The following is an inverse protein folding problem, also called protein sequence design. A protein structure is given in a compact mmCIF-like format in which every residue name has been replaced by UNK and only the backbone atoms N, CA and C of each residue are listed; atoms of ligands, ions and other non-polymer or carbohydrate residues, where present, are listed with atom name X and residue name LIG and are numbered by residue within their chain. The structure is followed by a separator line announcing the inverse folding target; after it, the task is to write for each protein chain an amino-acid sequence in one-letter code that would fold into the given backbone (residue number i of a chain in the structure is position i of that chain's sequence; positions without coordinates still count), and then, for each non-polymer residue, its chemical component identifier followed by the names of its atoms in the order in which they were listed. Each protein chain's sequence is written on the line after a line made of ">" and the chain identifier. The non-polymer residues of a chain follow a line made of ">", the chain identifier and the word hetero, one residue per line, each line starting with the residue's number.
data_IF_567082472702
#
_entry.id   IF_567082472702
#
_cell.length_a   1.000
_cell.length_b   1.000
_cell.length_c   1.000
_cell.angle_alpha   90.00
_cell.angle_beta   90.00
_cell.angle_gamma   90.00
#
_symmetry.space_group_name_H-M   'P 1'
#
loop_
_entity.id
_entity.type
_entity.pdbx_description
1 polymer ?
#
# COMPACT_ATOMS: atom_id res chain seq x y z
N UNK A 1 2.34 -1.44 -14.77
CA UNK A 1 3.06 -1.51 -15.85
C UNK A 1 3.51 -0.42 -16.78
N UNK A 2 4.88 -0.66 -17.22
CA UNK A 2 5.38 0.03 -17.80
C UNK A 2 5.83 0.00 -19.03
N UNK A 3 5.35 0.56 -20.31
CA UNK A 3 5.31 0.57 -21.71
C UNK A 3 6.52 1.55 -22.11
N UNK A 4 7.22 0.97 -23.10
CA UNK A 4 8.52 1.77 -23.39
C UNK A 4 8.57 2.11 -25.06
N UNK A 5 7.94 2.76 -25.50
CA UNK A 5 7.26 3.04 -26.28
C UNK A 5 8.38 3.83 -27.64
N UNK A 6 8.79 3.75 -28.74
CA UNK A 6 9.74 4.69 -29.69
C UNK A 6 9.05 5.60 -30.18
N UNK A 7 10.20 6.55 -30.91
CA UNK A 7 9.52 7.77 -31.88
C UNK A 7 8.81 7.43 -32.42
N UNK A 8 8.35 6.58 -33.40
CA UNK A 8 7.55 6.05 -34.30
C UNK A 8 5.79 5.33 -33.56
N UNK A 9 5.93 5.28 -32.43
CA UNK A 9 4.92 5.16 -31.80
C UNK A 9 4.82 3.48 -31.30
N UNK A 10 5.66 2.75 -31.44
CA UNK A 10 5.96 1.17 -31.84
C UNK A 10 6.06 0.69 -29.98
N UNK A 11 5.42 0.02 -29.43
CA UNK A 11 5.96 -0.60 -28.12
C UNK A 11 7.01 -1.40 -28.46
N UNK A 12 8.04 -1.24 -27.62
CA UNK A 12 9.31 -2.09 -28.13
C UNK A 12 9.74 -3.01 -26.59
N UNK A 13 9.73 -2.00 -25.66
CA UNK A 13 9.27 -3.38 -24.79
C UNK A 13 8.10 -3.04 -23.64
N UNK A 14 8.02 -3.90 -22.10
CA UNK A 14 7.09 -3.60 -21.45
C UNK A 14 7.39 -4.26 -20.23
N UNK A 15 6.93 -3.98 -18.82
CA UNK A 15 7.73 -4.58 -17.63
C UNK A 15 6.18 -4.25 -16.56
N UNK A 16 5.75 -5.34 -16.04
CA UNK A 16 4.81 -5.54 -15.21
C UNK A 16 5.23 -5.86 -13.54
N UNK A 17 5.14 -5.21 -12.75
CA UNK A 17 4.95 -5.09 -11.24
C UNK A 17 6.10 -3.77 -10.99
N UNK A 18 6.92 -3.89 -9.79
CA UNK A 18 7.87 -2.69 -9.13
C UNK A 18 8.88 -3.47 -9.40
N UNK A 19 10.47 -2.65 -9.62
CA UNK A 19 11.85 -3.05 -9.70
C UNK A 19 12.31 -3.06 -11.36
N UNK A 20 13.43 -3.42 -11.55
CA UNK A 20 13.90 -3.83 -13.00
C UNK A 20 14.27 -2.42 -13.37
N UNK A 21 14.31 -1.79 -12.21
CA UNK A 21 14.35 0.08 -12.98
C UNK A 21 16.03 -0.18 -13.47
N UNK A 22 16.65 -0.48 -13.86
CA UNK A 22 18.32 -0.56 -14.26
C UNK A 22 17.99 -1.32 -15.88
N UNK A 23 16.81 -2.05 -16.16
CA UNK A 23 16.91 -2.33 -17.49
C UNK A 23 16.07 -1.60 -18.03
N UNK A 24 14.89 -0.70 -17.18
CA UNK A 24 14.32 -0.36 -17.77
C UNK A 24 14.87 1.43 -18.10
N UNK A 25 15.64 1.61 -17.32
CA UNK A 25 16.36 3.21 -17.88
C UNK A 25 17.51 2.50 -18.94
N UNK A 26 18.33 1.35 -19.31
CA UNK A 26 18.58 1.01 -20.67
C UNK A 26 18.00 0.84 -21.42
N UNK A 27 16.82 0.78 -21.28
CA UNK A 27 16.10 0.37 -22.77
C UNK A 27 15.46 1.60 -23.18
N UNK A 28 15.38 2.77 -21.95
CA UNK A 28 15.16 4.55 -22.31
C UNK A 28 16.51 4.98 -23.03
N UNK A 29 17.59 4.51 -22.85
CA UNK A 29 19.18 5.43 -23.22
C UNK A 29 18.96 4.49 -24.54
N UNK A 30 18.74 3.69 -24.96
CA UNK A 30 18.70 2.90 -26.14
C UNK A 30 17.75 3.55 -27.24
N UNK A 31 16.27 3.70 -26.44
CA UNK A 31 15.65 3.99 -27.53
C UNK A 31 15.64 5.59 -28.04
N UNK A 32 15.88 6.27 -27.05
CA UNK A 32 16.70 8.10 -27.27
C UNK A 32 17.59 8.18 -28.00
N UNK A 33 18.57 7.30 -28.07
CA UNK A 33 19.38 6.85 -28.91
C UNK A 33 19.35 6.80 -30.18
N UNK A 34 18.26 5.71 -30.48
CA UNK A 34 17.63 5.36 -31.82
C UNK A 34 16.59 6.62 -31.93
N UNK A 35 16.59 7.51 -31.77
CA UNK A 35 15.63 8.76 -32.05
C UNK A 35 16.44 9.80 -32.21
N UNK A 36 17.65 9.21 -32.26
CA UNK A 36 18.54 10.59 -32.73
C UNK A 36 19.24 11.38 -31.55
N UNK A 37 19.09 11.27 -30.51
CA UNK A 37 19.34 11.97 -29.21
C UNK A 37 21.30 11.50 -29.25
N UNK A 38 21.65 12.47 -28.81
CA UNK A 38 23.01 12.53 -28.53
C UNK A 38 23.69 12.52 -26.98
N UNK A 39 23.11 13.20 -26.55
CA UNK A 39 22.88 13.33 -25.26
C UNK A 39 22.59 12.52 -24.33
N UNK A 40 22.62 11.43 -24.63
CA UNK A 40 22.33 10.34 -23.87
C UNK A 40 23.48 10.11 -22.78
N UNK A 41 22.95 10.16 -21.19
CA UNK A 41 23.78 9.88 -20.30
C UNK A 41 24.23 8.10 -20.42
N UNK A 42 25.77 7.77 -20.37
CA UNK A 42 26.15 6.64 -20.19
C UNK A 42 25.85 6.03 -18.57
N UNK A 43 25.76 4.64 -18.62
CA UNK A 43 25.88 4.06 -17.00
C UNK A 43 24.10 3.58 -16.52
N UNK A 44 23.76 3.79 -15.43
CA UNK A 44 22.51 3.79 -14.88
C UNK A 44 22.10 4.33 -13.44
N UNK A 45 21.72 4.64 -13.28
CA UNK A 45 21.69 5.49 -12.05
C UNK A 45 21.33 4.98 -10.91
N UNK A 46 22.18 4.57 -10.15
CA UNK A 46 21.67 3.93 -8.69
C UNK A 46 20.78 4.44 -8.23
N UNK A 47 19.31 3.72 -7.88
CA UNK A 47 18.03 4.15 -7.31
C UNK A 47 18.19 3.88 -5.73
N UNK A 48 18.57 4.62 -4.92
CA UNK A 48 18.34 4.31 -3.76
C UNK A 48 17.00 4.94 -2.94
N UNK A 49 16.44 4.33 -2.89
CA UNK A 49 14.83 4.93 -2.30
C UNK A 49 15.18 4.83 -0.55
N UNK A 50 14.31 5.09 0.15
CA UNK A 50 13.88 4.88 1.79
C UNK A 50 12.25 4.74 1.96
N UNK A 51 12.08 4.16 3.31
CA UNK A 51 10.32 3.90 3.41
C UNK A 51 9.49 3.79 2.17
N UNK A 52 8.86 4.33 1.58
CA UNK A 52 7.55 3.65 0.55
C UNK A 52 8.62 3.55 -0.90
N UNK A 53 9.69 4.25 -0.79
CA UNK A 53 10.39 4.44 -2.46
C UNK A 53 11.57 3.64 -2.09
N UNK A 54 11.55 2.27 -1.11
CA UNK A 54 12.36 0.98 -0.77
C UNK A 54 12.34 0.25 -2.23
N UNK A 55 13.07 -0.50 -2.41
CA UNK A 55 13.07 -1.40 -3.65
C UNK A 55 11.87 -2.21 -2.86
N UNK A 56 10.91 -3.07 -3.76
CA UNK A 56 9.97 -3.93 -3.27
C UNK A 56 10.92 -5.28 -3.02
N UNK A 57 10.46 -6.46 -1.98
CA UNK A 57 10.88 -7.76 -2.06
C UNK A 57 9.93 -8.58 -2.80
N UNK A 58 10.34 -8.58 -4.09
CA UNK A 58 9.50 -9.72 -5.01
C UNK A 58 9.39 -10.72 -4.57
N UNK A 59 10.50 -11.49 -4.27
CA UNK A 59 10.57 -12.76 -3.67
C UNK A 59 9.62 -13.15 -2.87
N UNK A 60 9.52 -12.55 -1.39
CA UNK A 60 8.24 -12.65 -0.65
C UNK A 60 7.43 -11.96 -0.37
N UNK A 61 7.02 -11.49 -1.55
CA UNK A 61 5.64 -10.51 -2.07
C UNK A 61 4.55 -12.07 -2.26
N UNK A 62 3.27 -12.04 -1.00
CA UNK A 62 2.28 -13.05 -0.80
C UNK A 62 1.03 -12.49 -0.74
N UNK A 63 1.40 -11.29 -0.94
CA UNK A 63 -0.24 -10.14 -0.41
C UNK A 63 -0.28 -9.68 -2.06
N UNK A 64 -1.43 -9.83 -2.57
CA UNK A 64 -1.77 -8.65 -4.16
C UNK A 64 -2.15 -7.07 -3.21
N UNK A 65 -2.36 -6.30 -4.40
CA UNK A 65 -2.43 -5.15 -4.11
C UNK A 65 -4.10 -5.06 -3.63
N UNK A 66 -4.73 -4.73 -2.87
CA UNK A 66 -5.79 -4.56 -2.44
C UNK A 66 -6.83 -3.18 -2.36
N UNK A 67 -7.76 -2.98 -2.70
CA UNK A 67 -8.75 -2.18 -2.55
C UNK A 67 -9.70 -1.66 -1.74
N UNK A 68 -9.92 -1.00 -1.05
CA UNK A 68 -10.74 -0.69 -0.02
C UNK A 68 -12.45 -0.61 -0.45
N UNK A 69 -12.20 0.50 -1.62
CA UNK A 69 -13.50 0.76 -2.13
C UNK A 69 -14.02 -0.21 -2.76
N UNK A 70 -16.03 -0.16 -2.75
CA UNK A 70 -16.31 -1.17 -2.91
C UNK A 70 -16.42 -2.08 -4.63
N UNK A 71 -16.10 -1.03 -5.33
CA UNK A 71 -15.63 -1.04 -6.96
C UNK A 71 -14.60 -2.20 -7.09
N UNK A 72 -13.69 -2.35 -6.56
CA UNK A 72 -12.71 -2.79 -6.78
C UNK A 72 -12.03 -4.18 -5.64
N UNK A 73 -12.57 -4.03 -4.21
CA UNK A 73 -12.20 -4.32 -2.82
C UNK A 73 -13.03 -6.05 -3.13
N UNK A 74 -11.98 -7.03 -3.18
CA UNK A 74 -11.35 -8.50 -3.36
C UNK A 74 -11.25 -8.98 -1.48
N UNK A 75 -11.16 -10.06 -1.01
CA UNK A 75 -11.44 -10.71 0.30
C UNK A 75 -11.68 -9.95 1.62
N UNK A 76 -13.06 -8.78 1.37
CA UNK A 76 -13.32 -8.25 2.30
C UNK A 76 -14.11 -9.46 3.21
N UNK A 77 -13.94 -9.49 4.50
CA UNK A 77 -14.06 -10.20 5.63
C UNK A 77 -15.24 -10.34 6.32
N UNK A 78 -15.70 -8.92 6.77
CA UNK A 78 -16.76 -8.21 7.81
C UNK A 78 -17.87 -8.32 7.25
N UNK A 79 -18.26 -9.18 6.53
CA UNK A 79 -19.88 -9.32 5.84
C UNK A 79 -20.24 -8.21 4.63
N UNK A 80 -21.10 -8.35 4.07
CA UNK A 80 -21.59 -8.15 3.09
C UNK A 80 -21.50 -6.14 3.18
N UNK A 81 -20.70 -5.29 2.11
CA UNK A 81 -20.24 -3.88 2.04
C UNK A 81 -21.77 -3.86 1.99
N UNK A 82 -22.21 -2.19 2.60
CA UNK A 82 -23.20 -1.52 2.71
C UNK A 82 -23.12 -0.07 1.93
N UNK A 83 -22.87 -0.10 0.27
CA UNK A 83 -22.87 1.05 -0.33
C UNK A 83 -22.82 2.04 -0.33
N UNK A 84 -22.18 3.51 -0.11
CA UNK A 84 -22.24 4.70 -0.30
C UNK A 84 -23.45 4.73 1.39
N UNK A 85 -23.72 4.38 2.09
CA UNK A 85 -24.31 4.42 3.80
C UNK A 85 -23.15 4.26 4.77
N UNK A 86 -23.51 5.05 6.24
CA UNK A 86 -22.74 4.70 7.22
C UNK A 86 -23.12 3.58 7.47
N UNK A 87 -21.97 2.44 7.97
CA UNK A 87 -22.25 0.96 8.59
C UNK A 87 -21.86 0.74 9.63
N UNK A 88 -22.38 -0.04 10.56
CA UNK A 88 -21.45 -0.69 11.21
C UNK A 88 -20.76 -1.79 10.90
N UNK A 89 -19.35 -2.17 11.06
CA UNK A 89 -18.93 -3.53 10.89
C UNK A 89 -17.87 -3.97 11.78
N UNK A 90 -17.91 -5.67 11.62
CA UNK A 90 -16.99 -6.04 12.56
C UNK A 90 -16.19 -7.21 11.91
N UNK A 91 -14.57 -7.04 12.03
CA UNK A 91 -13.94 -7.93 11.23
C UNK A 91 -13.77 -9.10 12.25
N UNK A 92 -13.82 -10.41 11.50
CA UNK A 92 -13.91 -11.68 12.23
C UNK A 92 -12.74 -12.11 12.61
N UNK A 93 -12.30 -12.88 13.16
CA UNK A 93 -10.92 -13.25 13.86
C UNK A 93 -11.12 -14.76 14.05
N UNK A 94 -9.99 -15.83 13.65
CA UNK A 94 -9.30 -15.66 12.57
C UNK A 94 -9.55 -14.85 10.91
N UNK A 95 -8.52 -14.28 10.45
CA UNK A 95 -8.64 -13.93 8.95
C UNK A 95 -7.71 -14.91 8.27
N UNK A 96 -7.88 -15.60 7.32
CA UNK A 96 -7.28 -16.05 6.32
C UNK A 96 -5.83 -15.29 5.93
N UNK A 97 -4.93 -15.67 4.93
CA UNK A 97 -4.03 -14.67 4.51
C UNK A 97 -4.78 -13.84 3.23
N UNK A 98 -4.52 -12.53 3.19
CA UNK A 98 -5.33 -11.55 2.23
C UNK A 98 -6.75 -11.57 2.47
N UNK A 99 -7.27 -11.78 3.22
CA UNK A 99 -8.42 -11.66 3.79
C UNK A 99 -8.36 -10.41 4.98
N UNK A 100 -8.81 -8.99 4.54
CA UNK A 100 -9.07 -8.08 5.47
C UNK A 100 -10.69 -7.75 6.17
N UNK A 101 -10.76 -6.74 6.57
CA UNK A 101 -11.82 -6.19 7.31
C UNK A 101 -11.79 -5.11 8.03
N UNK A 102 -13.34 -3.93 7.99
CA UNK A 102 -13.41 -2.76 9.10
C UNK A 102 -14.02 -3.35 9.98
N UNK A 103 -13.75 -2.54 11.37
CA UNK A 103 -14.07 -2.63 12.70
C UNK A 103 -14.82 -1.03 12.84
N UNK A 104 -15.98 -1.14 13.40
CA UNK A 104 -16.55 0.52 13.40
C UNK A 104 -17.70 0.92 12.58
N UNK A 105 -17.98 1.90 12.36
CA UNK A 105 -18.52 2.61 11.96
C UNK A 105 -18.08 3.73 10.19
N UNK A 106 -18.20 3.13 9.54
CA UNK A 106 -17.84 3.51 7.80
C UNK A 106 -18.48 3.75 7.00
N UNK A 107 -18.50 4.98 6.21
CA UNK A 107 -19.46 4.68 4.33
C UNK A 107 -18.24 3.96 3.42
N UNK A 108 -18.55 2.72 3.08
CA UNK A 108 -17.99 2.36 2.14
C UNK A 108 -18.38 2.92 0.70
N UNK A 109 -17.28 3.80 -0.08
CA UNK A 109 -17.54 4.27 -1.18
C UNK A 109 -16.83 3.61 -2.29
N UNK A 110 -17.19 3.90 -3.94
CA UNK A 110 -16.79 3.34 -4.83
C UNK A 110 -15.13 2.62 -4.76
N UNK A 111 -13.91 3.98 -4.52
CA UNK A 111 -13.04 4.07 -4.63
C UNK A 111 -12.39 3.99 -2.72
N UNK A 112 -12.84 4.60 -1.92
CA UNK A 112 -13.02 4.68 -0.37
C UNK A 112 -13.36 3.69 0.71
N UNK A 113 -13.14 3.76 1.82
CA UNK A 113 -14.05 3.80 2.72
C UNK A 113 -13.22 5.19 4.15
N UNK A 114 -14.54 5.64 4.36
CA UNK A 114 -14.45 6.92 5.24
C UNK A 114 -14.65 6.75 7.07
N UNK A 115 -13.81 7.12 7.58
CA UNK A 115 -14.50 6.68 9.27
C UNK A 115 -15.16 7.68 9.96
N UNK A 116 -16.45 7.38 9.61
CA UNK A 116 -17.72 8.47 10.78
C UNK A 116 -17.51 8.14 12.09
N UNK A 117 -16.84 7.77 12.96
CA UNK A 117 -16.34 7.80 14.38
C UNK A 117 -15.05 7.55 14.49
N UNK A 118 -14.78 7.79 15.78
CA UNK A 118 -13.18 7.16 16.52
C UNK A 118 -13.29 5.89 17.11
N UNK A 119 -12.03 5.06 17.03
CA UNK A 119 -11.98 4.22 17.45
C UNK A 119 -12.11 3.15 16.01
N UNK A 120 -12.79 3.26 15.00
CA UNK A 120 -12.57 2.31 13.48
C UNK A 120 -11.46 1.81 13.57
N UNK A 121 -11.26 0.88 12.81
CA UNK A 121 -10.17 0.22 12.54
C UNK A 121 -9.93 -0.89 11.27
N UNK A 122 -8.76 -0.95 10.85
CA UNK A 122 -8.84 -1.76 9.56
C UNK A 122 -8.06 -2.82 10.05
N UNK A 123 -8.13 -4.25 9.83
CA UNK A 123 -6.92 -5.33 10.12
C UNK A 123 -7.54 -6.16 8.46
N UNK A 124 -5.87 -6.35 8.22
CA UNK A 124 -5.43 -7.07 7.16
C UNK A 124 -4.66 -8.44 7.61
N UNK A 125 -4.49 -9.44 7.11
CA UNK A 125 -3.66 -10.62 7.14
C UNK A 125 -2.64 -11.03 5.82
N UNK A 126 -1.68 -10.23 6.19
CA UNK A 126 -0.77 -10.34 4.92
C UNK A 126 0.37 -11.36 4.83
N UNK A 127 1.22 -11.43 3.56
CA UNK A 127 2.37 -11.95 3.50
C UNK A 127 3.39 -10.90 2.50
N UNK A 128 4.02 -10.22 2.96
CA UNK A 128 5.26 -9.34 2.35
C UNK A 128 5.67 -8.69 3.66
N UNK A 129 7.55 -8.55 2.89
CA UNK A 129 8.39 -7.19 3.92
C UNK A 129 7.85 -6.25 4.33
N UNK A 130 6.80 -5.42 3.24
CA UNK A 130 5.63 -3.71 3.67
C UNK A 130 4.83 -4.26 3.28
N UNK A 131 4.19 -3.39 4.15
CA UNK A 131 3.03 -2.81 4.01
C UNK A 131 2.70 -1.26 4.10
N UNK A 132 1.98 -1.12 2.66
CA UNK A 132 1.54 0.07 2.55
C UNK A 132 -0.15 0.43 2.97
N UNK A 133 -0.22 1.39 3.26
CA UNK A 133 -1.77 2.10 2.88
C UNK A 133 -1.77 3.37 2.40
N UNK A 134 -2.84 3.78 1.45
CA UNK A 134 -2.94 4.87 0.78
C UNK A 134 -4.10 5.34 1.78
N UNK A 135 -3.84 6.16 2.46
CA UNK A 135 -4.89 6.97 3.20
C UNK A 135 -4.49 8.45 3.07
N UNK A 136 -5.97 9.24 3.75
CA UNK A 136 -6.22 10.21 3.06
C UNK A 136 -7.07 10.80 4.61
N UNK A 137 -7.02 12.60 4.57
CA UNK A 137 -7.78 12.92 5.93
C UNK A 137 -8.02 14.84 5.73
N UNK A 138 -9.24 14.85 5.75
CA UNK A 138 -9.65 16.56 5.66
C UNK A 138 -8.97 17.06 6.94
N UNK A 139 -8.54 16.58 7.79
CA UNK A 139 -7.53 17.21 8.70
C UNK A 139 -6.43 15.83 9.55
N UNK A 140 -5.61 16.27 10.47
CA UNK A 140 -4.97 15.44 11.04
C UNK A 140 -5.69 14.12 11.91
N UNK A 141 -4.90 13.48 11.47
CA UNK A 141 -5.79 11.83 12.06
C UNK A 141 -5.08 10.90 13.28
N UNK A 142 -4.79 10.89 14.47
CA UNK A 142 -4.32 10.18 14.71
C UNK A 142 -4.37 8.72 14.61
N UNK A 143 -3.22 7.76 14.61
CA UNK A 143 -3.65 6.35 14.51
C UNK A 143 -3.08 5.08 15.02
N UNK A 144 -3.14 4.28 15.54
CA UNK A 144 -1.84 3.06 16.30
C UNK A 144 -2.41 1.67 15.20
N UNK A 145 -0.87 1.23 15.33
CA UNK A 145 -0.87 0.28 14.39
C UNK A 145 0.08 -0.82 15.53
N UNK A 146 -0.88 -2.22 14.93
CA UNK A 146 -0.32 -3.22 15.75
C UNK A 146 0.00 -4.28 14.99
N UNK A 147 0.64 -5.23 14.91
CA UNK A 147 1.00 -6.49 14.32
C UNK A 147 0.89 -8.02 15.02
N UNK A 148 -0.06 -8.55 14.61
CA UNK A 148 -0.54 -10.23 15.60
C UNK A 148 -0.66 -9.46 16.92
N UNK A 149 -1.66 -8.28 17.36
CA UNK A 149 -2.08 -7.77 18.30
C UNK A 149 -0.99 -7.31 19.28
N UNK A 150 0.11 -6.96 18.85
CA UNK A 150 1.25 -6.48 19.96
C UNK A 150 1.21 -5.01 18.99
N UNK A 151 2.65 -4.37 19.75
CA UNK A 151 3.37 -3.28 18.95
C UNK A 151 4.26 -3.65 17.96
N UNK A 152 4.14 -2.74 16.84
CA UNK A 152 5.04 -3.56 15.88
C UNK A 152 6.74 -3.66 16.16
N UNK A 153 7.20 -2.55 17.04
CA UNK A 153 8.42 -2.39 17.49
C UNK A 153 9.43 -2.05 16.30
N UNK A 154 10.37 -2.98 15.96
CA UNK A 154 11.64 -3.14 15.66
C UNK A 154 10.23 -2.98 13.76
N UNK A 155 9.82 -3.78 13.76
CA UNK A 155 9.07 -3.83 12.42
C UNK A 155 7.91 -2.60 11.61
N UNK A 156 8.04 -1.49 12.42
CA UNK A 156 7.46 -0.35 12.31
C UNK A 156 7.46 0.53 10.64
N UNK A 157 6.89 0.84 10.22
CA UNK A 157 7.27 1.39 8.76
C UNK A 157 7.25 2.85 9.28
N UNK A 158 7.89 3.57 7.79
CA UNK A 158 8.53 4.97 8.68
C UNK A 158 7.28 6.00 9.03
N UNK A 159 6.02 5.64 8.55
CA UNK A 159 5.23 6.60 8.99
C UNK A 159 4.63 6.46 10.16
N UNK A 160 5.09 5.30 11.26
CA UNK A 160 4.77 5.37 12.52
C UNK A 160 5.57 4.91 13.79
N UNK A 161 5.60 4.93 14.64
CA UNK A 161 6.81 5.19 15.52
C UNK A 161 6.86 3.57 16.27
N UNK A 162 7.72 3.19 16.88
CA UNK A 162 8.03 1.41 17.31
C UNK A 162 6.55 1.08 18.11
N UNK A 163 6.21 2.15 18.61
CA UNK A 163 4.63 2.27 19.68
C UNK A 163 3.48 1.66 19.04
N UNK A 164 3.72 1.86 17.36
CA UNK A 164 2.47 2.09 16.36
C UNK A 164 1.98 3.53 16.55
N UNK A 165 2.43 4.76 16.73
CA UNK A 165 1.85 6.05 16.77
C UNK A 165 2.21 6.26 15.59
N UNK A 166 0.77 7.00 14.81
CA UNK A 166 1.00 7.69 13.66
C UNK A 166 -0.07 8.78 13.35
N UNK A 167 0.10 9.40 12.60
CA UNK A 167 -0.78 10.53 12.26
C UNK A 167 -0.92 10.76 10.72
N UNK A 168 -2.27 10.74 9.92
CA UNK A 168 -2.76 10.82 8.13
C UNK A 168 -2.72 12.14 8.32
N UNK A 169 -2.00 12.77 7.28
CA UNK A 169 -1.93 14.26 7.39
C UNK A 169 -2.17 14.60 5.81
N UNK A 170 -3.29 14.12 5.09
CA UNK A 170 -3.34 14.13 3.76
C UNK A 170 -3.07 12.88 2.53
N UNK A 171 -3.76 13.09 1.30
CA UNK A 171 -3.83 11.90 0.85
C UNK A 171 -2.37 11.46 0.44
N UNK A 172 -1.65 10.24 0.67
CA UNK A 172 -0.67 9.71 0.45
C UNK A 172 -0.25 8.01 0.63
N UNK A 173 0.75 7.14 -0.05
CA UNK A 173 1.28 5.96 0.38
C UNK A 173 1.98 6.38 1.93
N UNK A 174 1.14 5.59 2.72
CA UNK A 174 1.55 5.41 4.24
C UNK A 174 2.21 4.05 4.19
N UNK A 175 3.86 4.15 4.73
CA UNK A 175 4.56 2.10 4.70
C UNK A 175 4.28 2.39 6.02
N UNK A 176 3.58 1.74 6.75
CA UNK A 176 2.90 1.12 7.72
C UNK A 176 3.78 -0.28 8.78
N UNK A 177 4.33 -0.91 7.71
CA UNK A 177 4.98 -1.97 8.56
C UNK A 177 6.05 -2.43 7.58
N UNK A 178 7.59 -2.26 8.17
CA UNK A 178 8.26 -3.35 7.47
C UNK A 178 9.02 -4.57 8.19
N UNK A 179 8.85 -5.81 7.99
CA UNK A 179 9.04 -6.68 8.62
C UNK A 179 10.61 -6.78 8.62
N UNK A 180 11.26 -7.15 9.68
CA UNK A 180 12.98 -7.86 9.99
C UNK A 180 13.03 -9.15 10.30
N UNK A 181 13.69 -9.66 9.82
CA UNK A 181 14.42 -10.93 9.49
C UNK A 181 13.58 -11.43 8.93
N UNK A 182 13.21 -13.04 8.98
CA UNK A 182 12.15 -13.71 7.95
C UNK A 182 11.18 -13.36 7.73
N UNK A 183 10.32 -13.20 6.49
CA UNK A 183 9.28 -12.56 5.89
C UNK A 183 8.05 -13.83 6.42
N UNK A 184 6.98 -13.26 7.30
CA UNK A 184 6.14 -14.35 7.81
C UNK A 184 4.49 -13.67 7.60
N UNK A 185 3.46 -14.78 7.48
CA UNK A 185 2.61 -14.27 7.58
C UNK A 185 1.99 -13.30 8.66
N UNK A 186 1.40 -12.05 9.12
CA UNK A 186 1.40 -11.19 9.76
C UNK A 186 -0.08 -11.09 9.84
N UNK A 187 -0.84 -10.25 11.05
CA UNK A 187 -2.13 -9.76 11.25
C UNK A 187 -1.42 -8.30 11.44
N UNK A 188 -1.94 -7.41 10.28
CA UNK A 188 -1.95 -6.10 10.58
C UNK A 188 -3.24 -5.48 10.89
N UNK A 189 -3.43 -4.59 11.62
CA UNK A 189 -4.25 -3.42 12.76
C UNK A 189 -4.07 -2.25 12.78
N UNK A 190 -4.41 -1.28 11.74
CA UNK A 190 -4.76 -0.09 11.98
C UNK A 190 -5.94 0.56 12.86
N UNK A 191 -5.69 1.22 14.25
CA UNK A 191 -7.05 2.29 14.90
C UNK A 191 -6.92 3.63 14.57
N UNK A 192 -7.59 4.07 14.09
CA UNK A 192 -8.12 5.52 14.14
C UNK A 192 -8.30 6.23 15.29
N UNK A 193 -7.73 7.19 15.62
CA UNK A 193 -8.11 7.54 16.96
C UNK A 193 -9.28 8.73 17.47
N UNK A 194 -9.33 9.36 15.75
CA UNK A 194 -10.33 10.70 15.74
C UNK A 194 -11.28 10.09 14.38
N UNK A 195 -12.00 10.77 14.04
CA UNK A 195 -13.18 10.47 12.65
C UNK A 195 -12.80 10.97 11.37
N UNK A 196 -12.95 10.16 10.06
CA UNK A 196 -12.58 11.08 9.16
C UNK A 196 -11.66 10.64 8.29
N UNK A 197 -10.85 9.62 8.73
CA UNK A 197 -9.33 9.04 8.13
C UNK A 197 -10.33 8.55 6.94
N UNK A 198 -9.40 8.32 5.87
CA UNK A 198 -10.22 7.60 4.39
C UNK A 198 -9.25 6.95 3.99
N UNK A 199 -9.22 5.55 3.46
CA UNK A 199 -8.52 4.32 3.29
C UNK A 199 -9.02 3.66 2.17
N UNK A 200 -8.15 3.79 1.18
CA UNK A 200 -8.14 3.70 -0.32
C UNK A 200 -7.77 2.54 -0.90
N UNK A 201 -6.51 2.00 -0.78
CA UNK A 201 -5.94 0.65 -1.39
C UNK A 201 -4.42 0.34 -0.53
N UNK A 202 -4.53 -1.08 0.00
CA UNK A 202 -3.20 -1.27 0.22
C UNK A 202 -2.48 -2.17 -1.13
N UNK A 203 -0.97 -1.82 -0.66
CA UNK A 203 0.21 -2.09 -1.70
C UNK A 203 1.09 -3.38 -0.04
N UNK A 204 2.22 -3.91 -1.33
CA UNK A 204 2.96 -4.65 -0.40
C UNK A 204 4.17 -4.67 -1.07
N UNK A 205 5.39 -4.63 -0.67
CA UNK A 205 6.66 -4.71 -0.90
C UNK A 205 7.81 -5.80 -0.66
#
# INVERSE_FOLDING_TARGET
>A
AHYFIDAQGRIRHHHFGEGDYAQSEKIIQQLLTEAGRTDVPGGVAAASGSGAEAAADMAALGSPETYVGYERAQNFAAGPVKPDVAASYETPYPLAVNQWGLSGDWTVGRQKAVLAKAGGAITFRFHARDLHLVMGAGHPVRFRVTIDGRKPGADHGMDCDADGNGTVQGQRLYQLVRQQGAIQDRTFKIEFLGPGAEAFAFTFG
#
